data_IF_944520249814
#
_entry.id   IF_944520249814
#
_cell.length_a   1.000
_cell.length_b   1.000
_cell.length_c   1.000
_cell.angle_alpha   90.00
_cell.angle_beta   90.00
_cell.angle_gamma   90.00
#
_symmetry.space_group_name_H-M   'P 1'
#
loop_
_entity.id
_entity.type
_entity.pdbx_description
1 polymer ?
#
# COMPACT_ATOMS: atom_id res chain seq x y z
N UNK A 1 5.05 17.52 6.25
CA UNK A 1 5.67 19.25 6.42
C UNK A 1 7.38 19.23 6.69
N UNK A 2 8.14 18.34 6.20
CA UNK A 2 9.47 18.55 6.34
C UNK A 2 10.42 19.73 5.34
N UNK A 3 9.83 20.95 5.79
CA UNK A 3 10.32 22.16 5.48
C UNK A 3 11.52 22.93 6.33
N UNK A 4 13.01 23.07 5.76
CA UNK A 4 13.13 24.40 6.29
C UNK A 4 14.80 23.67 6.95
N UNK A 5 15.33 22.88 6.57
CA UNK A 5 16.82 23.48 7.10
C UNK A 5 17.90 23.46 5.65
N UNK A 6 17.43 24.47 4.99
CA UNK A 6 19.03 24.56 3.50
C UNK A 6 19.32 25.95 3.98
N UNK A 7 19.76 25.97 5.10
CA UNK A 7 21.47 27.53 5.27
C UNK A 7 22.17 26.50 5.85
N UNK A 8 23.16 25.97 5.91
CA UNK A 8 24.35 26.42 6.22
C UNK A 8 25.48 25.68 5.05
N UNK A 9 25.23 25.62 4.16
CA UNK A 9 26.63 25.22 3.04
C UNK A 9 27.52 26.19 2.59
N UNK A 10 27.76 27.39 2.68
CA UNK A 10 27.91 28.49 2.31
C UNK A 10 29.79 28.76 2.69
N UNK A 11 30.19 28.34 4.25
CA UNK A 11 31.44 28.56 4.51
C UNK A 11 32.11 26.79 4.38
N UNK A 12 32.55 27.21 3.57
CA UNK A 12 33.00 25.47 3.36
C UNK A 12 34.04 25.70 2.06
N UNK A 13 35.00 26.03 1.76
CA UNK A 13 36.32 26.19 0.50
C UNK A 13 37.82 24.92 1.09
N UNK A 14 37.71 24.10 0.98
CA UNK A 14 38.10 23.09 1.35
C UNK A 14 38.26 21.97 1.36
N UNK A 15 39.02 20.79 1.08
CA UNK A 15 39.37 19.40 0.09
C UNK A 15 38.01 18.97 0.80
N UNK A 16 36.65 18.80 0.19
CA UNK A 16 35.34 18.64 1.18
C UNK A 16 35.12 17.18 0.05
N UNK A 17 35.49 16.92 -0.98
CA UNK A 17 35.51 16.24 -2.20
C UNK A 17 35.43 14.33 -1.02
N UNK A 18 36.76 14.49 -0.59
CA UNK A 18 37.07 13.15 0.18
C UNK A 18 36.18 12.37 1.43
N UNK A 19 35.98 13.58 2.02
CA UNK A 19 35.49 13.28 3.71
C UNK A 19 33.44 13.39 3.56
N UNK A 20 33.34 14.13 2.52
CA UNK A 20 31.98 14.42 1.70
C UNK A 20 31.60 12.82 1.20
N UNK A 21 31.96 12.44 0.23
CA UNK A 21 31.71 11.17 -0.28
C UNK A 21 32.19 10.02 0.92
N UNK A 22 33.24 10.22 1.93
CA UNK A 22 33.80 8.93 2.95
C UNK A 22 32.15 8.92 3.72
N UNK A 23 31.45 10.19 4.00
CA UNK A 23 30.26 10.42 4.54
C UNK A 23 29.06 9.88 3.95
N UNK A 24 29.10 9.92 2.36
CA UNK A 24 27.98 9.22 1.44
C UNK A 24 28.09 7.69 1.61
N UNK A 25 29.01 7.34 1.42
CA UNK A 25 29.40 5.87 1.57
C UNK A 25 29.01 5.38 2.78
N UNK A 26 29.18 5.94 3.92
CA UNK A 26 29.03 5.14 5.17
C UNK A 26 27.51 5.25 5.33
N UNK A 27 26.81 6.20 5.13
CA UNK A 27 25.11 6.50 5.04
C UNK A 27 24.87 5.79 4.46
N UNK A 28 24.97 5.34 2.94
CA UNK A 28 24.69 4.22 2.21
C UNK A 28 24.48 3.19 2.77
N UNK A 29 25.90 2.33 3.29
CA UNK A 29 26.11 0.98 3.93
C UNK A 29 24.92 0.95 5.16
N UNK A 30 24.53 2.08 6.07
CA UNK A 30 23.87 2.35 6.94
C UNK A 30 22.16 1.86 6.47
N UNK A 31 21.79 2.54 5.42
CA UNK A 31 20.81 2.40 4.80
C UNK A 31 20.36 0.84 4.09
N UNK A 32 21.32 0.70 3.11
CA UNK A 32 21.66 -0.96 3.02
C UNK A 32 21.05 -1.86 3.94
N UNK A 33 22.05 -1.72 5.45
CA UNK A 33 21.74 -2.75 6.37
C UNK A 33 20.20 -2.41 6.94
N UNK A 34 19.86 -1.30 6.86
CA UNK A 34 18.06 -1.16 7.45
C UNK A 34 17.07 -1.50 6.30
N UNK A 35 17.67 -1.81 4.94
CA UNK A 35 16.52 -1.97 4.13
C UNK A 35 16.54 -3.76 4.37
N UNK A 36 17.86 -3.87 4.44
CA UNK A 36 17.99 -5.64 4.79
C UNK A 36 17.36 -5.97 6.09
N UNK A 37 17.56 -5.67 7.09
CA UNK A 37 16.99 -5.84 8.08
C UNK A 37 15.40 -6.08 8.33
N UNK A 38 14.73 -5.14 7.28
CA UNK A 38 12.90 -5.09 6.82
C UNK A 38 12.86 -5.73 6.07
N UNK A 39 13.86 -6.57 4.62
CA UNK A 39 13.36 -7.61 4.21
C UNK A 39 13.57 -8.67 5.13
N UNK A 40 14.34 -9.00 6.01
CA UNK A 40 14.59 -10.38 6.48
C UNK A 40 14.08 -10.41 7.54
N UNK A 41 13.06 -9.17 7.97
CA UNK A 41 11.52 -8.98 9.35
C UNK A 41 10.35 -9.73 8.58
N UNK A 42 10.61 -9.39 7.48
CA UNK A 42 9.57 -9.64 6.76
C UNK A 42 8.61 -8.57 6.60
N UNK A 43 8.74 -7.48 7.13
CA UNK A 43 8.26 -6.23 7.05
C UNK A 43 8.13 -5.29 5.54
N UNK A 44 9.08 -5.60 4.43
CA UNK A 44 9.34 -5.32 2.86
C UNK A 44 7.98 -4.75 2.64
N UNK A 45 7.39 -3.66 2.02
CA UNK A 45 6.05 -3.37 1.94
C UNK A 45 6.55 -3.02 0.12
N UNK A 46 5.79 -4.01 -0.75
CA UNK A 46 6.01 -3.59 -2.41
C UNK A 46 4.73 -2.83 -2.74
N UNK A 47 4.70 -2.08 -3.69
CA UNK A 47 3.97 -1.28 -3.95
C UNK A 47 2.63 -2.14 -4.70
N UNK A 48 1.88 -2.02 -4.63
CA UNK A 48 0.45 -2.59 -5.38
C UNK A 48 -0.38 -1.40 -6.58
N UNK A 49 0.02 -1.51 -7.84
CA UNK A 49 -0.24 -0.05 -9.05
C UNK A 49 -1.87 0.01 -9.13
N UNK A 50 -3.16 0.37 -8.38
CA UNK A 50 -4.32 0.78 -9.01
C UNK A 50 -4.60 1.46 -10.22
N UNK A 51 -4.56 0.34 -11.49
CA UNK A 51 -5.00 1.20 -12.62
C UNK A 51 -6.42 2.37 -13.03
N UNK A 52 -7.09 1.71 -11.85
CA UNK A 52 -8.77 1.97 -12.13
C UNK A 52 -8.67 3.49 -11.35
N UNK A 53 -9.66 4.18 -11.37
CA UNK A 53 -10.05 5.16 -10.37
C UNK A 53 -11.06 4.58 -9.17
N UNK A 54 -10.57 5.20 -8.33
CA UNK A 54 -10.96 4.76 -6.79
C UNK A 54 -12.64 4.95 -7.00
N UNK A 55 -13.40 3.48 -6.10
CA UNK A 55 -14.72 3.30 -6.05
C UNK A 55 -14.95 1.89 -5.92
N UNK A 56 -16.27 1.44 -5.58
CA UNK A 56 -16.29 0.47 -4.99
C UNK A 56 -15.71 -1.19 -5.62
N UNK A 57 -15.26 -1.20 -7.36
CA UNK A 57 -14.34 -2.16 -7.96
C UNK A 57 -13.34 -1.22 -8.26
N UNK A 58 -11.80 -1.67 -7.88
CA UNK A 58 -10.60 -1.28 -8.64
C UNK A 58 -9.88 -2.61 -9.36
N UNK A 59 -9.18 -1.75 -10.43
CA UNK A 59 -8.28 -3.16 -10.70
C UNK A 59 -6.81 -2.41 -10.10
N UNK A 60 -6.19 -3.59 -9.83
CA UNK A 60 -4.99 -3.49 -9.74
C UNK A 60 -3.57 -4.60 -10.66
N UNK A 61 -2.90 -3.79 -11.12
CA UNK A 61 -2.10 -4.28 -11.66
C UNK A 61 -1.77 -5.72 -11.93
N UNK A 62 -1.27 -6.40 -12.85
CA UNK A 62 -0.87 -8.11 -12.41
C UNK A 62 -2.20 -8.90 -11.76
N UNK A 63 -3.31 -8.41 -11.36
CA UNK A 63 -4.34 -9.25 -10.75
C UNK A 63 -5.80 -9.19 -11.63
N UNK A 64 -5.80 -10.54 -12.69
CA UNK A 64 -6.61 -10.51 -13.13
C UNK A 64 -8.38 -11.01 -12.27
N UNK A 65 -8.66 -10.29 -12.55
CA UNK A 65 -10.06 -10.70 -11.29
C UNK A 65 -11.26 -10.91 -12.49
N UNK A 66 -11.45 -11.83 -13.09
CA UNK A 66 -11.96 -12.61 -13.97
C UNK A 66 -13.06 -13.19 -12.67
N UNK A 67 -13.98 -12.39 -11.66
CA UNK A 67 -14.58 -12.84 -11.12
C UNK A 67 -15.97 -12.71 -12.00
N UNK A 68 -16.65 -14.03 -13.11
CA UNK A 68 -18.23 -12.95 -13.71
C UNK A 68 -19.43 -12.68 -11.97
N UNK A 69 -19.27 -11.32 -12.32
CA UNK A 69 -20.68 -10.83 -11.28
C UNK A 69 -21.52 -10.98 -12.51
N UNK A 70 -22.56 -12.46 -12.81
CA UNK A 70 -23.56 -12.53 -13.27
C UNK A 70 -24.18 -11.14 -13.23
N UNK A 71 -24.59 -10.52 -14.21
CA UNK A 71 -25.86 -9.54 -14.52
C UNK A 71 -26.82 -10.07 -13.25
N UNK A 72 -26.99 -9.90 -12.40
CA UNK A 72 -28.31 -10.23 -11.51
C UNK A 72 -28.99 -9.46 -12.48
N UNK A 73 -30.22 -10.09 -13.07
CA UNK A 73 -31.00 -9.47 -14.04
C UNK A 73 -32.08 -8.60 -12.73
N UNK A 74 -32.30 -7.05 -13.20
CA UNK A 74 -33.05 -6.53 -12.38
C UNK A 74 -34.46 -6.86 -12.04
N UNK A 75 -35.24 -7.97 -12.89
CA UNK A 75 -35.98 -8.72 -13.46
C UNK A 75 -36.66 -10.07 -12.29
N UNK A 76 -34.89 -9.97 -11.27
CA UNK A 76 -35.18 -10.84 -10.49
C UNK A 76 -36.38 -10.80 -9.50
N UNK A 77 -37.31 -11.90 -8.94
CA UNK A 77 -38.34 -11.33 -7.81
C UNK A 77 -37.84 -11.69 -6.47
N UNK A 78 -37.59 -10.80 -5.42
CA UNK A 78 -37.20 -10.99 -4.61
C UNK A 78 -38.07 -12.50 -3.97
N UNK A 79 -36.98 -13.51 -3.45
CA UNK A 79 -37.28 -14.60 -2.83
C UNK A 79 -38.46 -14.01 -1.60
N UNK A 80 -39.65 -14.44 -1.57
CA UNK A 80 -40.71 -14.45 -0.89
C UNK A 80 -40.08 -14.50 0.77
N UNK A 81 -39.93 -13.74 1.64
CA UNK A 81 -39.43 -14.24 2.85
C UNK A 81 -39.75 -15.28 3.19
N UNK A 82 -39.55 -16.46 3.72
CA UNK A 82 -40.40 -17.68 4.55
C UNK A 82 -41.16 -16.97 5.83
N UNK A 83 -42.74 -17.14 5.35
CA UNK A 83 -43.57 -16.82 6.67
C UNK A 83 -42.61 -16.74 8.39
N UNK A 84 -43.04 -15.75 8.89
CA UNK A 84 -42.86 -16.02 10.43
C UNK A 84 -43.54 -16.96 11.18
N UNK A 85 -42.96 -18.06 10.98
CA UNK A 85 -43.60 -19.02 11.98
C UNK A 85 -43.75 -18.62 13.49
N UNK A 86 -45.01 -18.48 14.25
CA UNK A 86 -45.28 -18.35 15.15
C UNK A 86 -44.00 -19.34 16.56
N UNK A 87 -43.36 -18.67 17.24
CA UNK A 87 -42.81 -19.45 18.19
C UNK A 87 -43.68 -20.52 19.13
N UNK A 88 -44.92 -20.51 19.23
CA UNK A 88 -46.05 -21.61 19.70
C UNK A 88 -45.68 -23.26 19.05
N UNK A 89 -44.54 -23.51 18.04
CA UNK A 89 -44.56 -24.65 17.87
C UNK A 89 -43.52 -25.38 18.35
N UNK A 90 -42.80 -24.70 19.14
CA UNK A 90 -41.33 -25.19 19.79
C UNK A 90 -41.46 -25.61 20.91
N UNK A 91 -43.00 -26.04 21.56
CA UNK A 91 -42.78 -26.82 22.57
C UNK A 91 -43.81 -27.80 22.61
#
# INVERSE_FOLDING_TARGET
>A
MWAGRVLHAALSGGPRGRRAQSALAQLRGILEEELEGIRGAGTWKSERVITSRQGPRIHVDGVSGEHPQGSRSKDSPIPSAGGRHPLSQLF
#
